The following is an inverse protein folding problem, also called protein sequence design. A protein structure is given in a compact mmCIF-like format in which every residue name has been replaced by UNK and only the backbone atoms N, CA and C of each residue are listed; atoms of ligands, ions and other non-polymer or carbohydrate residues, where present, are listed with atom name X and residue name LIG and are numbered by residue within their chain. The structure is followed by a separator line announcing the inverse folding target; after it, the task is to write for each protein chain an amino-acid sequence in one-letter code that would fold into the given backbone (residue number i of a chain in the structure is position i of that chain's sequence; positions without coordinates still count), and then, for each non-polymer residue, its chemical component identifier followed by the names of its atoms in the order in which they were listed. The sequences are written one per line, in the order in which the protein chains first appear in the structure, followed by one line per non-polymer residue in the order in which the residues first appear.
data_IF_276620165869
#
_entry.id   IF_276620165869
#
_cell.length_a   1.000
_cell.length_b   1.000
_cell.length_c   1.000
_cell.angle_alpha   90.00
_cell.angle_beta   90.00
_cell.angle_gamma   90.00
#
_symmetry.space_group_name_H-M   'P 1'
#
loop_
_entity.id
_entity.type
_entity.pdbx_description
1 polymer ?
2 branched ?
3 non-polymer ?
4 non-polymer ?
5 water ?
#
# COMPACT_ATOMS: atom_id res chain seq x y z
N UNK A 1 19.60 -15.77 -5.79
CA UNK A 1 19.86 -16.17 -7.20
C UNK A 1 18.62 -15.95 -8.06
N UNK A 2 18.72 -15.02 -9.00
CA UNK A 2 17.61 -14.71 -9.89
C UNK A 2 17.81 -15.38 -11.25
N UNK A 3 16.85 -16.22 -11.63
CA UNK A 3 16.91 -16.94 -12.89
C UNK A 3 16.71 -15.99 -14.08
N UNK A 4 17.26 -16.37 -15.23
CA UNK A 4 17.16 -15.57 -16.45
C UNK A 4 15.75 -15.46 -17.01
N UNK A 5 15.41 -14.28 -17.51
CA UNK A 5 14.10 -14.06 -18.11
C UNK A 5 14.11 -14.75 -19.47
N UNK A 6 12.93 -15.11 -19.98
CA UNK A 6 12.87 -15.77 -21.30
C UNK A 6 12.83 -14.70 -22.38
N UNK A 7 12.92 -15.12 -23.64
CA UNK A 7 12.83 -14.18 -24.74
C UNK A 7 11.45 -13.54 -24.63
N UNK A 8 11.39 -12.23 -24.81
CA UNK A 8 10.13 -11.51 -24.74
C UNK A 8 10.09 -10.45 -25.85
N UNK A 9 8.92 -10.25 -26.43
CA UNK A 9 8.76 -9.25 -27.47
C UNK A 9 7.87 -8.12 -26.97
N UNK A 10 8.44 -6.92 -26.89
CA UNK A 10 7.71 -5.77 -26.43
C UNK A 10 8.35 -4.50 -26.98
N UNK A 11 7.63 -3.37 -26.96
CA UNK A 11 8.14 -2.10 -27.46
C UNK A 11 9.46 -1.69 -26.80
N UNK A 12 10.40 -1.25 -27.62
CA UNK A 12 11.69 -0.81 -27.12
C UNK A 12 11.53 0.48 -26.31
N UNK A 13 12.11 0.53 -25.10
CA UNK A 13 11.98 1.77 -24.33
C UNK A 13 12.77 2.85 -25.06
N UNK A 14 12.27 4.08 -25.08
CA UNK A 14 12.95 5.15 -25.79
C UNK A 14 13.62 6.13 -24.83
N UNK A 15 14.95 6.13 -24.84
CA UNK A 15 15.75 6.99 -23.98
C UNK A 15 15.39 8.48 -24.03
N UNK A 16 15.14 8.98 -25.23
CA UNK A 16 14.81 10.38 -25.43
C UNK A 16 13.33 10.68 -25.44
N UNK A 17 12.53 9.75 -24.94
CA UNK A 17 11.09 9.94 -24.88
C UNK A 17 10.62 9.68 -23.46
N UNK A 18 10.38 10.76 -22.70
CA UNK A 18 9.93 10.60 -21.31
C UNK A 18 8.69 9.71 -21.18
N UNK A 19 8.63 9.01 -20.05
CA UNK A 19 7.54 8.11 -19.74
C UNK A 19 6.23 8.90 -19.63
N UNK A 20 6.18 9.78 -18.65
CA UNK A 20 5.04 10.64 -18.40
C UNK A 20 5.63 12.04 -18.32
N UNK A 21 5.02 13.02 -18.98
CA UNK A 21 5.52 14.38 -18.93
C UNK A 21 4.67 15.23 -18.01
N UNK A 22 3.59 14.64 -17.52
CA UNK A 22 2.68 15.36 -16.63
C UNK A 22 2.88 15.10 -15.16
N UNK A 23 3.69 14.10 -14.81
CA UNK A 23 3.91 13.78 -13.41
C UNK A 23 5.35 13.35 -13.10
N UNK A 24 5.69 13.42 -11.83
CA UNK A 24 7.00 13.02 -11.33
C UNK A 24 6.96 11.49 -11.21
N UNK A 25 7.88 10.82 -11.89
CA UNK A 25 7.89 9.35 -11.85
C UNK A 25 9.00 8.72 -11.02
N UNK A 26 9.83 9.57 -10.40
CA UNK A 26 10.93 9.10 -9.55
C UNK A 26 11.17 10.12 -8.46
N UNK A 27 11.38 9.67 -7.24
CA UNK A 27 11.62 10.58 -6.12
C UNK A 27 13.08 11.03 -6.11
N UNK A 28 13.40 12.06 -5.30
CA UNK A 28 14.79 12.54 -5.23
C UNK A 28 15.76 11.50 -4.67
N UNK A 29 15.23 10.43 -4.07
CA UNK A 29 16.10 9.38 -3.55
C UNK A 29 16.06 8.16 -4.47
N UNK A 30 15.65 8.42 -5.70
CA UNK A 30 15.59 7.43 -6.77
C UNK A 30 14.65 6.26 -6.58
N UNK A 31 13.49 6.53 -5.98
CA UNK A 31 12.48 5.50 -5.79
C UNK A 31 11.42 5.75 -6.85
N UNK A 32 11.05 4.72 -7.61
CA UNK A 32 10.03 4.93 -8.64
C UNK A 32 8.69 5.34 -8.01
N UNK A 33 7.96 6.21 -8.70
CA UNK A 33 6.63 6.62 -8.26
C UNK A 33 5.77 5.93 -9.32
N UNK A 34 4.96 4.98 -8.88
CA UNK A 34 4.16 4.17 -9.77
C UNK A 34 2.87 4.76 -10.35
N UNK A 35 2.92 5.06 -11.65
CA UNK A 35 1.79 5.60 -12.40
C UNK A 35 1.57 4.69 -13.61
N UNK A 36 0.35 4.66 -14.13
CA UNK A 36 0.06 3.85 -15.30
C UNK A 36 0.94 4.39 -16.44
N UNK A 37 1.56 3.48 -17.20
CA UNK A 37 2.42 3.90 -18.29
C UNK A 37 3.90 3.84 -17.96
N UNK A 38 4.23 3.76 -16.66
CA UNK A 38 5.63 3.71 -16.26
C UNK A 38 6.20 2.30 -16.23
N UNK A 39 5.32 1.30 -16.23
CA UNK A 39 5.78 -0.08 -16.17
C UNK A 39 5.20 -1.04 -17.21
N UNK A 40 5.99 -2.04 -17.57
CA UNK A 40 5.54 -3.08 -18.49
C UNK A 40 5.22 -4.23 -17.54
N UNK A 41 3.94 -4.46 -17.32
CA UNK A 41 3.52 -5.50 -16.39
C UNK A 41 3.94 -6.92 -16.80
N UNK A 42 4.15 -7.14 -18.09
CA UNK A 42 4.58 -8.46 -18.56
C UNK A 42 5.98 -8.76 -18.06
N UNK A 43 6.86 -7.79 -18.16
CA UNK A 43 8.23 -7.98 -17.69
C UNK A 43 8.24 -8.19 -16.17
N UNK A 44 7.53 -7.33 -15.44
CA UNK A 44 7.48 -7.46 -13.99
C UNK A 44 6.84 -8.77 -13.54
N UNK A 45 5.78 -9.20 -14.22
CA UNK A 45 5.12 -10.47 -13.85
C UNK A 45 6.13 -11.62 -13.97
N UNK A 46 6.91 -11.61 -15.04
CA UNK A 46 7.91 -12.64 -15.26
C UNK A 46 8.93 -12.65 -14.13
N UNK A 47 9.46 -11.47 -13.82
CA UNK A 47 10.43 -11.36 -12.77
C UNK A 47 9.93 -11.92 -11.44
N UNK A 48 8.72 -11.54 -11.03
CA UNK A 48 8.22 -12.01 -9.75
C UNK A 48 7.75 -13.46 -9.75
N UNK A 49 7.19 -13.93 -10.87
CA UNK A 49 6.75 -15.32 -10.94
C UNK A 49 7.96 -16.25 -10.88
N UNK A 50 9.05 -15.84 -11.52
CA UNK A 50 10.27 -16.66 -11.53
C UNK A 50 10.83 -16.78 -10.11
N UNK A 51 10.35 -15.91 -9.22
CA UNK A 51 10.78 -15.93 -7.83
C UNK A 51 9.73 -16.61 -6.94
N UNK A 52 8.66 -17.10 -7.57
CA UNK A 52 7.57 -17.77 -6.86
C UNK A 52 7.13 -16.88 -5.70
N UNK A 53 6.93 -15.62 -6.00
CA UNK A 53 6.54 -14.63 -5.00
C UNK A 53 5.17 -14.85 -4.38
N UNK A 54 5.10 -14.75 -3.06
CA UNK A 54 3.84 -14.88 -2.33
C UNK A 54 3.55 -13.54 -1.66
N UNK A 55 2.35 -13.01 -1.90
CA UNK A 55 1.98 -11.73 -1.32
C UNK A 55 0.91 -11.89 -0.25
N UNK A 56 1.16 -11.33 0.91
CA UNK A 56 0.17 -11.36 1.98
C UNK A 56 -0.60 -10.05 1.95
N UNK A 57 -1.91 -10.13 2.07
CA UNK A 57 -2.76 -8.93 2.09
C UNK A 57 -3.51 -8.95 3.41
N UNK A 58 -3.27 -7.94 4.25
CA UNK A 58 -3.92 -7.89 5.55
C UNK A 58 -4.99 -6.82 5.68
N UNK A 59 -6.07 -7.16 6.36
CA UNK A 59 -7.16 -6.22 6.58
C UNK A 59 -7.77 -6.47 7.95
N UNK A 60 -8.18 -5.39 8.59
CA UNK A 60 -8.82 -5.49 9.89
C UNK A 60 -10.29 -5.13 9.68
N UNK A 61 -11.16 -6.04 10.10
CA UNK A 61 -12.60 -5.81 9.95
C UNK A 61 -13.26 -6.02 11.30
N UNK A 62 -13.49 -4.93 12.01
CA UNK A 62 -14.11 -4.98 13.33
C UNK A 62 -15.51 -4.41 13.30
N UNK A 63 -16.37 -4.92 14.16
CA UNK A 63 -17.75 -4.45 14.26
C UNK A 63 -18.46 -4.40 12.91
N UNK A 64 -19.08 -3.26 12.61
CA UNK A 64 -19.82 -3.09 11.37
C UNK A 64 -18.97 -3.20 10.11
N UNK A 65 -17.66 -3.08 10.26
CA UNK A 65 -16.77 -3.15 9.10
C UNK A 65 -16.70 -4.53 8.45
N UNK A 66 -17.22 -5.56 9.13
CA UNK A 66 -17.20 -6.90 8.56
C UNK A 66 -18.08 -6.93 7.32
N UNK A 67 -19.00 -5.97 7.24
CA UNK A 67 -19.93 -5.87 6.12
C UNK A 67 -19.24 -5.53 4.80
N UNK A 68 -18.02 -4.99 4.87
CA UNK A 68 -17.29 -4.62 3.66
C UNK A 68 -16.43 -5.76 3.10
N UNK A 69 -16.27 -6.84 3.86
CA UNK A 69 -15.43 -7.95 3.44
C UNK A 69 -15.80 -8.61 2.11
N UNK A 70 -17.07 -8.89 1.89
CA UNK A 70 -17.49 -9.54 0.64
C UNK A 70 -17.03 -8.80 -0.61
N UNK A 71 -17.36 -7.53 -0.73
CA UNK A 71 -16.96 -6.76 -1.92
C UNK A 71 -15.44 -6.62 -2.00
N UNK A 72 -14.81 -6.41 -0.85
CA UNK A 72 -13.36 -6.26 -0.80
C UNK A 72 -12.66 -7.50 -1.35
N UNK A 73 -13.02 -8.66 -0.81
CA UNK A 73 -12.41 -9.91 -1.24
C UNK A 73 -12.75 -10.29 -2.69
N UNK A 74 -14.02 -10.13 -3.07
CA UNK A 74 -14.43 -10.47 -4.43
C UNK A 74 -13.67 -9.64 -5.46
N UNK A 75 -13.54 -8.34 -5.21
CA UNK A 75 -12.83 -7.49 -6.15
C UNK A 75 -11.33 -7.73 -6.11
N UNK A 76 -10.79 -8.12 -4.94
CA UNK A 76 -9.37 -8.41 -4.86
C UNK A 76 -9.08 -9.63 -5.73
N UNK A 77 -10.04 -10.56 -5.75
CA UNK A 77 -9.88 -11.76 -6.57
C UNK A 77 -9.81 -11.42 -8.05
N UNK A 78 -10.45 -10.33 -8.44
CA UNK A 78 -10.45 -9.91 -9.84
C UNK A 78 -9.29 -9.00 -10.22
N UNK A 79 -8.75 -8.25 -9.26
CA UNK A 79 -7.70 -7.28 -9.56
C UNK A 79 -6.37 -7.31 -8.82
N UNK A 80 -6.32 -8.02 -7.70
CA UNK A 80 -5.11 -8.03 -6.88
C UNK A 80 -4.15 -9.20 -7.09
N UNK A 81 -2.96 -8.89 -7.61
CA UNK A 81 -1.92 -9.89 -7.82
C UNK A 81 -2.40 -11.14 -8.55
N UNK A 82 -3.32 -10.99 -9.49
CA UNK A 82 -3.83 -12.15 -10.21
C UNK A 82 -2.69 -12.87 -10.93
N UNK A 83 -2.60 -14.17 -10.71
CA UNK A 83 -1.56 -14.97 -11.33
C UNK A 83 -0.46 -15.32 -10.35
N UNK A 84 -0.42 -14.61 -9.23
CA UNK A 84 0.59 -14.85 -8.21
C UNK A 84 -0.02 -15.48 -6.97
N UNK A 85 0.82 -16.01 -6.09
CA UNK A 85 0.36 -16.63 -4.85
C UNK A 85 -0.04 -15.52 -3.88
N UNK A 86 -1.28 -15.60 -3.39
CA UNK A 86 -1.79 -14.61 -2.45
C UNK A 86 -2.36 -15.25 -1.20
N UNK A 87 -2.04 -14.65 -0.06
CA UNK A 87 -2.55 -15.14 1.21
C UNK A 87 -3.23 -13.97 1.90
N UNK A 88 -4.55 -14.05 2.06
CA UNK A 88 -5.31 -13.01 2.72
C UNK A 88 -5.34 -13.27 4.22
N UNK A 89 -5.15 -12.23 5.02
CA UNK A 89 -5.22 -12.36 6.46
C UNK A 89 -6.29 -11.40 6.94
N UNK A 90 -7.42 -11.94 7.38
CA UNK A 90 -8.51 -11.11 7.85
C UNK A 90 -8.59 -11.15 9.37
N UNK A 91 -8.26 -10.02 9.99
CA UNK A 91 -8.30 -9.89 11.44
C UNK A 91 -9.68 -9.34 11.81
N UNK A 92 -10.46 -10.12 12.53
CA UNK A 92 -11.81 -9.68 12.88
C UNK A 92 -12.26 -10.16 14.25
N UNK A 93 -13.29 -9.49 14.77
CA UNK A 93 -13.86 -9.85 16.07
C UNK A 93 -15.08 -10.74 15.84
N UNK A 94 -15.40 -10.99 14.58
CA UNK A 94 -16.55 -11.80 14.20
C UNK A 94 -16.16 -12.85 13.16
N UNK A 95 -15.33 -13.83 13.55
CA UNK A 95 -14.90 -14.87 12.62
C UNK A 95 -16.03 -15.58 11.86
N UNK A 96 -17.15 -15.79 12.53
CA UNK A 96 -18.29 -16.47 11.91
C UNK A 96 -19.01 -15.60 10.90
N UNK A 97 -18.71 -14.30 10.89
CA UNK A 97 -19.36 -13.37 9.98
C UNK A 97 -18.58 -13.13 8.69
N UNK A 98 -17.40 -13.74 8.57
CA UNK A 98 -16.60 -13.58 7.37
C UNK A 98 -17.31 -14.31 6.23
N UNK A 99 -17.61 -13.60 5.14
CA UNK A 99 -18.29 -14.21 3.98
C UNK A 99 -17.45 -15.29 3.31
N UNK A 100 -18.13 -16.31 2.78
CA UNK A 100 -17.43 -17.38 2.08
C UNK A 100 -17.22 -16.94 0.65
N UNK A 101 -16.04 -16.39 0.37
CA UNK A 101 -15.71 -15.91 -0.96
C UNK A 101 -14.94 -16.96 -1.75
N UNK A 102 -15.32 -17.15 -3.00
CA UNK A 102 -14.67 -18.12 -3.87
C UNK A 102 -13.31 -17.59 -4.32
N UNK A 103 -12.26 -18.35 -4.05
CA UNK A 103 -10.91 -17.93 -4.40
C UNK A 103 -10.31 -18.67 -5.59
N UNK A 104 -9.48 -17.97 -6.36
CA UNK A 104 -8.83 -18.58 -7.50
C UNK A 104 -7.74 -19.51 -6.99
N UNK A 105 -7.18 -20.33 -7.87
CA UNK A 105 -6.14 -21.25 -7.47
C UNK A 105 -4.89 -20.52 -6.99
N UNK A 106 -4.19 -21.10 -6.01
CA UNK A 106 -2.99 -20.49 -5.49
C UNK A 106 -3.26 -19.34 -4.53
N UNK A 107 -4.51 -19.19 -4.13
CA UNK A 107 -4.89 -18.12 -3.22
C UNK A 107 -5.61 -18.70 -2.01
N UNK A 108 -5.26 -18.19 -0.83
CA UNK A 108 -5.86 -18.68 0.40
C UNK A 108 -6.21 -17.55 1.36
N UNK A 109 -7.08 -17.88 2.31
CA UNK A 109 -7.54 -16.90 3.29
C UNK A 109 -7.47 -17.45 4.70
N UNK A 110 -6.91 -16.67 5.61
CA UNK A 110 -6.83 -17.05 7.01
C UNK A 110 -7.61 -16.04 7.84
N UNK A 111 -8.50 -16.54 8.68
CA UNK A 111 -9.28 -15.67 9.53
C UNK A 111 -8.64 -15.73 10.91
N UNK A 112 -8.24 -14.57 11.44
CA UNK A 112 -7.62 -14.51 12.74
C UNK A 112 -8.49 -13.66 13.65
N UNK A 113 -8.96 -14.26 14.74
CA UNK A 113 -9.82 -13.54 15.67
C UNK A 113 -9.01 -12.63 16.57
N UNK A 114 -9.51 -11.42 16.79
CA UNK A 114 -8.83 -10.45 17.63
C UNK A 114 -9.71 -10.05 18.81
N UNK A 134 -2.03 -13.30 16.15
CA UNK A 134 -1.27 -14.54 16.18
C UNK A 134 0.25 -14.28 16.17
N UNK A 135 1.02 -15.33 15.93
CA UNK A 135 2.47 -15.21 15.87
C UNK A 135 2.86 -14.51 14.56
N UNK A 136 3.27 -13.25 14.67
CA UNK A 136 3.65 -12.49 13.49
C UNK A 136 4.86 -13.12 12.79
N UNK A 137 5.55 -14.00 13.51
CA UNK A 137 6.71 -14.69 12.95
C UNK A 137 6.20 -15.57 11.81
N UNK A 138 4.90 -15.84 11.83
CA UNK A 138 4.26 -16.65 10.81
C UNK A 138 4.34 -15.96 9.45
N UNK A 139 4.23 -14.64 9.46
CA UNK A 139 4.30 -13.85 8.22
C UNK A 139 5.63 -14.08 7.52
N UNK A 140 6.70 -14.11 8.31
CA UNK A 140 8.05 -14.31 7.77
C UNK A 140 8.23 -15.63 7.03
N UNK A 141 7.50 -16.65 7.47
CA UNK A 141 7.62 -17.96 6.83
C UNK A 141 6.53 -18.24 5.80
N UNK A 142 5.48 -17.43 5.79
CA UNK A 142 4.39 -17.66 4.85
C UNK A 142 4.34 -16.75 3.63
N UNK A 143 4.83 -15.52 3.75
CA UNK A 143 4.80 -14.61 2.61
C UNK A 143 6.11 -13.87 2.42
N UNK A 144 6.30 -13.33 1.22
CA UNK A 144 7.51 -12.57 0.88
C UNK A 144 7.27 -11.09 1.07
N UNK A 145 6.04 -10.67 0.78
CA UNK A 145 5.65 -9.27 0.91
C UNK A 145 4.34 -9.18 1.67
N UNK A 146 4.15 -8.05 2.36
CA UNK A 146 2.94 -7.79 3.11
C UNK A 146 2.35 -6.47 2.61
N UNK A 147 1.06 -6.50 2.30
CA UNK A 147 0.36 -5.30 1.85
C UNK A 147 -0.73 -5.08 2.88
N UNK A 148 -0.75 -3.89 3.47
CA UNK A 148 -1.71 -3.56 4.52
C UNK A 148 -2.68 -2.49 4.06
N UNK A 149 -3.97 -2.84 4.01
CA UNK A 149 -4.99 -1.89 3.56
C UNK A 149 -6.24 -1.87 4.44
N UNK A 150 -7.11 -0.90 4.18
CA UNK A 150 -8.38 -0.76 4.89
C UNK A 150 -9.40 -1.63 4.15
N UNK A 151 -10.39 -2.15 4.88
CA UNK A 151 -11.39 -3.03 4.30
C UNK A 151 -12.57 -2.34 3.60
N UNK A 152 -12.89 -1.11 4.00
CA UNK A 152 -14.01 -0.40 3.38
C UNK A 152 -13.59 0.22 2.04
N UNK A 153 -13.14 -0.66 1.15
CA UNK A 153 -12.65 -0.28 -0.17
C UNK A 153 -13.01 -1.39 -1.16
N UNK A 154 -12.72 -1.14 -2.43
CA UNK A 154 -12.94 -2.13 -3.47
C UNK A 154 -11.92 -1.91 -4.57
N UNK A 155 -11.48 -2.99 -5.19
CA UNK A 155 -10.54 -2.88 -6.29
C UNK A 155 -11.38 -2.68 -7.54
N UNK A 156 -10.95 -1.78 -8.41
CA UNK A 156 -11.66 -1.49 -9.65
C UNK A 156 -10.79 -1.71 -10.88
N UNK A 157 -9.48 -1.87 -10.65
CA UNK A 157 -8.56 -2.10 -11.74
C UNK A 157 -7.30 -2.77 -11.18
N UNK A 158 -6.39 -3.12 -12.08
CA UNK A 158 -5.15 -3.81 -11.74
C UNK A 158 -4.30 -3.23 -10.60
N UNK A 159 -3.95 -4.09 -9.65
CA UNK A 159 -3.06 -3.74 -8.55
C UNK A 159 -2.19 -4.99 -8.50
N UNK A 160 -0.99 -4.88 -9.07
CA UNK A 160 -0.12 -6.02 -9.15
C UNK A 160 1.28 -5.86 -8.61
N UNK A 161 2.18 -6.71 -9.10
CA UNK A 161 3.57 -6.72 -8.63
C UNK A 161 4.35 -5.42 -8.83
N UNK A 162 3.83 -4.50 -9.62
CA UNK A 162 4.52 -3.23 -9.83
C UNK A 162 4.67 -2.49 -8.49
N UNK A 163 3.85 -2.83 -7.50
CA UNK A 163 3.94 -2.16 -6.20
C UNK A 163 4.96 -2.78 -5.24
N UNK A 164 5.37 -4.01 -5.51
CA UNK A 164 6.29 -4.73 -4.62
C UNK A 164 7.72 -4.17 -4.60
N UNK A 165 8.22 -4.00 -3.38
CA UNK A 165 9.54 -3.42 -3.14
C UNK A 165 9.77 -3.56 -1.63
N UNK A 166 10.99 -3.29 -1.15
CA UNK A 166 11.20 -3.44 0.30
C UNK A 166 10.24 -2.62 1.18
N UNK A 167 9.96 -1.38 0.79
CA UNK A 167 9.05 -0.54 1.57
C UNK A 167 8.35 0.50 0.70
N UNK A 168 7.02 0.51 0.74
CA UNK A 168 6.30 1.49 -0.06
C UNK A 168 5.19 2.20 0.70
N UNK A 169 4.94 3.45 0.31
CA UNK A 169 3.89 4.26 0.87
C UNK A 169 3.06 4.71 -0.32
N UNK A 170 1.85 5.20 -0.05
CA UNK A 170 0.95 5.64 -1.11
C UNK A 170 0.57 7.11 -0.91
N UNK A 171 0.58 7.89 -1.99
CA UNK A 171 0.22 9.30 -1.90
C UNK A 171 -1.26 9.46 -1.54
N UNK A 172 -1.53 10.20 -0.47
CA UNK A 172 -2.90 10.46 -0.03
C UNK A 172 -3.57 11.24 -1.17
N UNK A 173 -4.76 10.78 -1.62
CA UNK A 173 -5.46 11.45 -2.72
C UNK A 173 -5.89 12.90 -2.52
N UNK A 174 -5.91 13.36 -1.28
CA UNK A 174 -6.31 14.74 -0.99
C UNK A 174 -5.13 15.71 -0.95
N UNK A 175 -3.90 15.20 -0.91
CA UNK A 175 -2.74 16.09 -0.81
C UNK A 175 -1.62 15.92 -1.82
N UNK A 176 -1.80 15.08 -2.84
CA UNK A 176 -0.72 14.88 -3.78
C UNK A 176 -0.26 16.13 -4.51
N UNK A 177 -1.13 17.13 -4.61
CA UNK A 177 -0.75 18.37 -5.28
C UNK A 177 -0.53 19.51 -4.30
N UNK A 178 -0.54 19.20 -3.02
CA UNK A 178 -0.36 20.22 -1.98
C UNK A 178 1.09 20.48 -1.61
N UNK A 179 1.36 21.69 -1.11
CA UNK A 179 2.71 22.04 -0.68
C UNK A 179 2.87 21.46 0.72
N UNK A 180 4.10 21.18 1.14
CA UNK A 180 4.34 20.59 2.45
C UNK A 180 3.76 21.34 3.65
N UNK A 181 3.70 22.67 3.59
CA UNK A 181 3.16 23.41 4.72
C UNK A 181 1.67 23.14 4.91
N UNK A 182 1.01 22.64 3.87
CA UNK A 182 -0.41 22.34 3.95
C UNK A 182 -0.68 20.90 4.40
N UNK A 183 0.37 20.06 4.38
CA UNK A 183 0.23 18.68 4.81
C UNK A 183 -0.27 18.63 6.26
N UNK A 184 -1.20 17.73 6.55
CA UNK A 184 -1.72 17.63 7.91
C UNK A 184 -0.88 16.73 8.82
N UNK A 185 0.44 16.99 8.81
CA UNK A 185 1.37 16.25 9.67
C UNK A 185 1.11 16.68 11.10
N UNK A 186 1.64 15.93 12.07
CA UNK A 186 1.50 16.31 13.47
C UNK A 186 2.46 17.49 13.59
N UNK A 187 1.95 18.63 14.04
CA UNK A 187 2.77 19.83 14.15
C UNK A 187 3.28 20.19 15.54
N UNK A 188 2.84 19.46 16.56
CA UNK A 188 3.29 19.74 17.92
C UNK A 188 4.58 18.98 18.23
N UNK A 189 5.65 19.71 18.58
CA UNK A 189 6.95 19.11 18.90
C UNK A 189 6.92 18.14 20.09
N UNK A 190 5.85 18.16 20.85
CA UNK A 190 5.71 17.28 22.01
C UNK A 190 5.41 15.84 21.58
N UNK A 191 4.96 15.69 20.33
CA UNK A 191 4.63 14.38 19.79
C UNK A 191 5.78 13.75 19.02
N UNK A 192 5.86 12.42 19.07
CA UNK A 192 6.91 11.70 18.37
C UNK A 192 6.71 11.76 16.85
N UNK A 193 5.49 12.07 16.42
CA UNK A 193 5.18 12.15 15.00
C UNK A 193 5.41 13.57 14.45
N UNK A 194 5.98 14.43 15.28
CA UNK A 194 6.24 15.81 14.88
C UNK A 194 7.10 16.02 13.64
N UNK A 195 6.61 16.85 12.73
CA UNK A 195 7.32 17.20 11.50
C UNK A 195 7.10 18.69 11.30
N UNK A 196 8.20 19.47 11.31
CA UNK A 196 8.10 20.92 11.12
C UNK A 196 7.67 21.31 9.70
N UNK A 197 7.28 22.57 9.54
CA UNK A 197 6.82 23.10 8.26
C UNK A 197 7.81 23.04 7.11
N UNK A 198 9.10 23.02 7.42
CA UNK A 198 10.12 22.98 6.36
C UNK A 198 10.64 21.58 6.05
N UNK A 199 9.92 20.56 6.53
CA UNK A 199 10.30 19.18 6.28
C UNK A 199 9.14 18.40 5.67
N UNK A 200 9.46 17.29 5.01
CA UNK A 200 8.43 16.47 4.41
C UNK A 200 8.53 16.34 2.90
N UNK A 201 8.34 15.12 2.40
CA UNK A 201 8.38 14.89 0.96
C UNK A 201 6.95 14.82 0.44
N UNK A 202 6.18 13.92 1.01
CA UNK A 202 4.79 13.72 0.61
C UNK A 202 3.93 13.44 1.82
N UNK A 203 2.62 13.41 1.62
CA UNK A 203 1.72 13.06 2.70
C UNK A 203 1.18 11.69 2.28
N UNK A 204 1.62 10.65 2.97
CA UNK A 204 1.20 9.28 2.67
C UNK A 204 -0.08 8.95 3.45
N UNK A 205 -0.97 8.16 2.85
CA UNK A 205 -2.19 7.79 3.55
C UNK A 205 -1.94 6.47 4.26
N UNK A 206 -2.43 6.37 5.51
CA UNK A 206 -2.22 5.16 6.28
C UNK A 206 -3.03 3.95 5.83
N UNK A 207 -3.89 4.16 4.83
CA UNK A 207 -4.76 3.10 4.34
C UNK A 207 -4.13 2.14 3.33
N UNK A 208 -2.90 2.40 2.89
CA UNK A 208 -2.27 1.51 1.91
C UNK A 208 -0.76 1.62 1.95
N UNK A 209 -0.10 0.66 2.60
CA UNK A 209 1.35 0.65 2.67
C UNK A 209 1.79 -0.81 2.69
N UNK A 210 3.08 -1.05 2.53
CA UNK A 210 3.56 -2.42 2.53
C UNK A 210 5.03 -2.53 2.19
N UNK A 211 5.46 -3.74 1.86
CA UNK A 211 6.84 -3.98 1.52
C UNK A 211 7.22 -5.38 1.95
N UNK A 212 8.51 -5.64 2.19
CA UNK A 212 8.92 -6.97 2.61
C UNK A 212 8.39 -7.19 4.03
N UNK A 213 8.23 -8.44 4.45
CA UNK A 213 7.73 -8.68 5.79
C UNK A 213 8.61 -7.98 6.82
N UNK A 214 9.92 -8.08 6.65
CA UNK A 214 10.86 -7.45 7.57
C UNK A 214 10.68 -5.94 7.68
N UNK A 215 10.56 -5.26 6.55
CA UNK A 215 10.39 -3.80 6.58
C UNK A 215 9.03 -3.38 7.12
N UNK A 216 7.98 -4.14 6.81
CA UNK A 216 6.66 -3.81 7.29
C UNK A 216 6.61 -3.99 8.81
N UNK A 217 7.21 -5.05 9.31
CA UNK A 217 7.21 -5.25 10.75
C UNK A 217 8.06 -4.19 11.46
N UNK A 218 9.11 -3.72 10.81
CA UNK A 218 9.94 -2.66 11.40
C UNK A 218 9.11 -1.39 11.52
N UNK A 219 8.34 -1.09 10.48
CA UNK A 219 7.49 0.10 10.46
C UNK A 219 6.40 0.03 11.53
N UNK A 220 5.66 -1.08 11.59
CA UNK A 220 4.60 -1.19 12.57
C UNK A 220 5.15 -1.20 13.99
N UNK A 221 6.34 -1.78 14.16
CA UNK A 221 6.98 -1.82 15.47
C UNK A 221 7.32 -0.38 15.89
N UNK A 222 7.86 0.40 14.96
CA UNK A 222 8.23 1.78 15.24
C UNK A 222 7.00 2.61 15.57
N UNK A 223 5.93 2.43 14.79
CA UNK A 223 4.69 3.17 15.02
C UNK A 223 4.14 2.86 16.41
N UNK A 224 4.10 1.58 16.76
CA UNK A 224 3.58 1.15 18.05
C UNK A 224 4.34 1.78 19.21
N UNK A 225 5.68 1.74 19.14
CA UNK A 225 6.50 2.31 20.20
C UNK A 225 6.34 3.83 20.30
N UNK A 226 6.29 4.52 19.17
CA UNK A 226 6.14 5.97 19.16
C UNK A 226 4.79 6.39 19.74
N UNK A 227 3.74 5.63 19.43
CA UNK A 227 2.41 5.95 19.93
C UNK A 227 2.33 5.68 21.44
N UNK A 228 3.04 4.66 21.90
CA UNK A 228 3.05 4.36 23.33
C UNK A 228 3.75 5.50 24.07
N UNK A 229 4.78 6.05 23.44
CA UNK A 229 5.53 7.15 24.03
C UNK A 229 4.65 8.40 24.12
N UNK A 230 3.86 8.65 23.07
CA UNK A 230 2.96 9.80 23.06
C UNK A 230 1.89 9.65 24.14
N UNK A 231 1.36 8.44 24.28
CA UNK A 231 0.32 8.17 25.27
C UNK A 231 0.89 8.43 26.67
N UNK A 232 2.10 7.94 26.91
CA UNK A 232 2.75 8.13 28.19
C UNK A 232 2.96 9.62 28.45
N UNK A 233 3.07 10.39 27.37
CA UNK A 233 3.27 11.83 27.48
C UNK A 233 1.97 12.60 27.43
N UNK A 234 0.85 11.88 27.41
CA UNK A 234 -0.45 12.52 27.38
C UNK A 234 -0.83 13.23 26.09
N UNK A 235 -0.33 12.75 24.95
CA UNK A 235 -0.65 13.37 23.68
C UNK A 235 -1.04 12.32 22.65
N UNK A 236 -1.89 12.71 21.71
CA UNK A 236 -2.36 11.83 20.65
C UNK A 236 -2.23 12.56 19.31
N UNK A 237 -1.38 12.04 18.43
CA UNK A 237 -1.15 12.65 17.12
C UNK A 237 -2.45 12.98 16.40
N UNK A 238 -2.45 14.12 15.72
CA UNK A 238 -3.60 14.61 14.98
C UNK A 238 -4.32 13.55 14.15
N UNK A 239 -3.56 12.74 13.43
CA UNK A 239 -4.19 11.69 12.64
C UNK A 239 -3.74 10.29 13.03
N UNK A 240 -3.48 10.13 14.32
CA UNK A 240 -3.09 8.85 14.90
C UNK A 240 -1.98 8.11 14.16
N UNK A 241 -2.23 6.83 13.85
CA UNK A 241 -1.26 5.99 13.16
C UNK A 241 -0.70 6.60 11.89
N UNK A 242 -1.55 7.31 11.15
CA UNK A 242 -1.12 7.94 9.89
C UNK A 242 -0.07 9.01 10.12
N UNK A 243 -0.16 9.72 11.24
CA UNK A 243 0.80 10.76 11.55
C UNK A 243 2.17 10.10 11.75
N UNK A 244 2.18 9.00 12.50
CA UNK A 244 3.42 8.29 12.76
C UNK A 244 3.96 7.61 11.50
N UNK A 245 3.06 7.15 10.65
CA UNK A 245 3.47 6.52 9.39
C UNK A 245 4.25 7.55 8.58
N UNK A 246 3.74 8.78 8.55
CA UNK A 246 4.39 9.83 7.80
C UNK A 246 5.74 10.21 8.39
N UNK A 247 5.84 10.20 9.71
CA UNK A 247 7.11 10.50 10.37
C UNK A 247 8.12 9.40 10.02
N UNK A 248 7.68 8.16 10.04
CA UNK A 248 8.55 7.03 9.74
C UNK A 248 9.06 7.09 8.30
N UNK A 249 8.14 7.31 7.35
CA UNK A 249 8.53 7.37 5.94
C UNK A 249 9.34 8.61 5.60
N UNK A 250 9.31 9.62 6.46
CA UNK A 250 10.10 10.81 6.22
C UNK A 250 11.57 10.45 6.54
N UNK A 251 11.76 9.74 7.66
CA UNK A 251 13.09 9.34 8.10
C UNK A 251 13.63 8.03 7.51
N UNK A 252 12.74 7.22 6.94
CA UNK A 252 13.12 5.96 6.30
C UNK A 252 12.40 6.03 4.95
N UNK A 253 13.08 6.59 3.95
CA UNK A 253 12.48 6.76 2.63
C UNK A 253 11.99 5.46 1.99
N UNK A 254 10.74 5.45 1.50
CA UNK A 254 10.22 4.25 0.86
C UNK A 254 10.95 3.99 -0.46
N UNK A 255 11.11 2.72 -0.81
CA UNK A 255 11.81 2.35 -2.04
C UNK A 255 10.92 2.44 -3.29
N UNK A 256 9.63 2.69 -3.07
CA UNK A 256 8.65 2.91 -4.15
C UNK A 256 7.53 3.73 -3.52
N UNK A 257 6.92 4.59 -4.32
CA UNK A 257 5.79 5.39 -3.83
C UNK A 257 4.67 5.15 -4.83
N UNK A 258 3.49 4.82 -4.33
CA UNK A 258 2.34 4.58 -5.22
C UNK A 258 1.57 5.87 -5.46
N UNK A 259 1.18 6.08 -6.72
CA UNK A 259 0.41 7.27 -7.07
C UNK A 259 -1.01 7.14 -6.54
N UNK A 260 -1.80 8.22 -6.62
CA UNK A 260 -3.19 8.19 -6.13
C UNK A 260 -4.08 7.22 -6.88
N UNK A 261 -3.56 6.65 -7.96
CA UNK A 261 -4.31 5.66 -8.73
C UNK A 261 -4.64 4.51 -7.77
N UNK A 262 -3.75 4.31 -6.81
CA UNK A 262 -3.88 3.22 -5.85
C UNK A 262 -4.71 3.49 -4.60
N UNK A 263 -5.19 4.71 -4.43
CA UNK A 263 -6.00 5.04 -3.26
C UNK A 263 -6.80 6.27 -3.64
N UNK A 264 -8.02 6.05 -4.12
CA UNK A 264 -8.86 7.15 -4.57
C UNK A 264 -10.27 7.12 -4.01
N UNK A 265 -10.97 8.24 -4.19
CA UNK A 265 -12.35 8.38 -3.75
C UNK A 265 -12.99 9.22 -4.84
N UNK A 266 -13.62 8.54 -5.80
CA UNK A 266 -14.24 9.22 -6.92
C UNK A 266 -15.40 10.12 -6.55
N UNK A 267 -16.13 9.74 -5.50
CA UNK A 267 -17.27 10.56 -5.08
C UNK A 267 -16.78 11.92 -4.59
N UNK A 268 -15.68 11.91 -3.84
CA UNK A 268 -15.12 13.12 -3.26
C UNK A 268 -14.16 13.88 -4.18
N UNK A 269 -13.46 13.16 -5.06
CA UNK A 269 -12.47 13.79 -5.93
C UNK A 269 -12.66 13.69 -7.44
N UNK A 270 -13.70 12.99 -7.88
CA UNK A 270 -13.94 12.88 -9.31
C UNK A 270 -12.93 11.99 -10.01
N UNK A 271 -12.63 12.31 -11.27
CA UNK A 271 -11.66 11.54 -12.06
C UNK A 271 -10.80 12.47 -12.90
N UNK A 272 -9.73 13.02 -12.30
CA UNK A 272 -8.82 13.93 -13.02
C UNK A 272 -8.05 13.24 -14.13
N UNK A 273 -7.73 14.00 -15.18
CA UNK A 273 -7.01 13.47 -16.32
C UNK A 273 -5.68 12.81 -15.96
N UNK A 274 -5.04 13.31 -14.91
CA UNK A 274 -3.77 12.76 -14.48
C UNK A 274 -3.87 11.30 -14.05
N UNK A 275 -5.09 10.83 -13.77
CA UNK A 275 -5.29 9.44 -13.35
C UNK A 275 -5.86 8.62 -14.51
N UNK A 276 -5.00 7.84 -15.14
CA UNK A 276 -5.42 7.02 -16.27
C UNK A 276 -6.22 5.82 -15.83
N UNK A 277 -6.03 5.43 -14.57
CA UNK A 277 -6.76 4.31 -14.00
C UNK A 277 -7.09 4.60 -12.54
N UNK A 278 -8.22 4.07 -12.08
CA UNK A 278 -8.64 4.20 -10.69
C UNK A 278 -8.64 2.74 -10.25
N UNK A 279 -7.60 2.35 -9.52
CA UNK A 279 -7.40 0.97 -9.11
C UNK A 279 -8.01 0.46 -7.80
N UNK A 280 -7.91 1.28 -6.76
CA UNK A 280 -8.38 0.90 -5.42
C UNK A 280 -9.10 2.12 -4.87
N UNK A 281 -10.42 1.99 -4.69
CA UNK A 281 -11.22 3.13 -4.25
C UNK A 281 -12.09 2.92 -3.01
N UNK A 282 -12.47 4.03 -2.41
CA UNK A 282 -13.31 4.01 -1.22
C UNK A 282 -14.72 3.61 -1.64
N UNK A 283 -15.43 2.92 -0.75
CA UNK A 283 -16.80 2.50 -1.06
C UNK A 283 -17.73 3.61 -0.59
N UNK A 284 -18.65 4.04 -1.45
CA UNK A 284 -19.62 5.10 -1.12
C UNK A 284 -20.59 4.73 0.00
#
# INVERSE_FOLDING_TARGET
FMVSLPRMVYPQPKVLTPCRKDVLVVTPWLAPIVWEGTFNIDILNEQFRLQNTTIGLTVFAIKKYVAFLKLFLETAEKHFMVGHRVHYYVFTDQPAAVPRVTLGTGRQLSVLEVGAYKRWQDVSMRRMEMISDFCERRFLSEVDYLVCVDVDMEFRDHVGVEILTPLFGTLHPSFYGSSREAFTYERRPQSQAYIPKDEGDFYYMGAFFGGSVQEVQRLTRACHQAMMVDQANGIEAVWHDESHLNKYLLRHKPTKVLSPEYLWDQQLLGWPAVLRKLRFTAVPKNHQAVRNP
#
